data_IF_937640936082
#
_entry.id   IF_937640936082
#
_cell.length_a   1.000
_cell.length_b   1.000
_cell.length_c   1.000
_cell.angle_alpha   90.00
_cell.angle_beta   90.00
_cell.angle_gamma   90.00
#
_symmetry.space_group_name_H-M   'P 1'
#
loop_
_entity.id
_entity.type
_entity.pdbx_description
1 polymer ?
#
# COMPACT_ATOMS: atom_id res chain seq x y z
N UNK A 1 18.04 8.90 22.62
CA UNK A 1 16.93 9.52 21.77
C UNK A 1 15.66 8.87 21.56
N UNK A 2 15.68 6.79 20.88
CA UNK A 2 15.22 6.13 20.80
C UNK A 2 14.21 6.08 21.78
N UNK A 3 14.53 6.24 22.99
CA UNK A 3 13.77 5.59 23.83
C UNK A 3 12.99 6.64 24.72
N UNK A 4 13.16 7.91 24.67
CA UNK A 4 12.45 9.19 24.56
C UNK A 4 10.96 9.16 23.82
N UNK A 5 11.96 9.05 22.31
CA UNK A 5 10.75 8.48 21.44
C UNK A 5 9.39 7.34 21.49
N UNK A 6 9.72 6.67 22.11
CA UNK A 6 9.22 5.36 22.53
C UNK A 6 8.12 5.81 23.39
N UNK A 7 8.31 6.30 24.70
CA UNK A 7 7.55 6.90 25.88
C UNK A 7 6.50 7.91 25.38
N UNK A 8 7.19 8.36 24.40
CA UNK A 8 6.03 9.67 23.59
C UNK A 8 4.77 8.95 23.06
N UNK A 9 5.38 8.25 22.44
CA UNK A 9 4.34 7.29 21.84
C UNK A 9 3.27 6.35 22.77
N UNK A 10 4.29 5.80 23.28
CA UNK A 10 3.16 5.11 24.06
C UNK A 10 2.09 5.58 25.04
N UNK A 11 2.44 6.63 25.79
CA UNK A 11 1.44 8.27 26.12
C UNK A 11 0.25 8.20 25.30
N UNK A 12 0.49 8.57 23.74
CA UNK A 12 -0.12 8.76 22.98
C UNK A 12 -1.46 7.40 22.83
N UNK A 13 -0.49 6.75 22.77
CA UNK A 13 -1.19 4.89 22.18
C UNK A 13 -2.10 5.12 23.89
N UNK A 14 -1.73 5.19 24.87
CA UNK A 14 -2.21 4.94 26.42
C UNK A 14 -3.59 5.40 26.69
N UNK A 15 -3.41 7.21 26.18
CA UNK A 15 -4.07 8.39 26.34
C UNK A 15 -5.91 8.43 25.86
N UNK A 16 -5.58 7.23 24.17
CA UNK A 16 -6.15 7.74 23.10
C UNK A 16 -7.65 6.12 23.18
N UNK A 17 -8.72 7.05 23.04
CA UNK A 17 -9.22 5.40 22.86
C UNK A 17 -10.02 5.45 21.37
N UNK A 18 -9.68 5.75 20.59
CA UNK A 18 -10.00 5.99 19.21
C UNK A 18 -9.14 6.27 18.17
N UNK A 19 -9.02 5.86 16.99
CA UNK A 19 -8.27 6.50 16.07
C UNK A 19 -8.90 6.34 14.51
N UNK A 20 -7.96 7.72 13.83
CA UNK A 20 -9.16 7.20 12.19
C UNK A 20 -8.16 6.56 11.63
N UNK A 21 -8.91 5.55 10.64
CA UNK A 21 -8.29 4.94 9.85
C UNK A 21 -8.40 5.54 8.27
N UNK A 22 -7.94 5.33 7.66
CA UNK A 22 -7.83 5.48 5.83
C UNK A 22 -7.72 4.55 5.21
N UNK A 23 -8.79 4.57 4.47
CA UNK A 23 -8.23 2.84 3.75
C UNK A 23 -8.55 3.82 1.97
N UNK A 24 -8.00 3.06 1.16
CA UNK A 24 -8.26 3.17 -0.27
C UNK A 24 -8.24 2.25 -1.22
N UNK A 25 -8.79 2.01 -2.08
CA UNK A 25 -8.93 1.29 -3.34
C UNK A 25 -9.02 2.03 -4.64
N UNK A 26 -8.56 1.49 -5.90
CA UNK A 26 -8.37 1.91 -7.22
C UNK A 26 -8.60 3.77 -7.36
N UNK A 27 -8.45 4.66 -6.10
CA UNK A 27 -8.18 5.97 -6.19
C UNK A 27 -9.20 6.35 -5.02
N UNK A 28 -10.30 5.52 -5.05
CA UNK A 28 -11.37 5.75 -4.23
C UNK A 28 -10.91 5.73 -2.64
N UNK A 29 -10.46 6.81 -1.76
CA UNK A 29 -10.96 7.18 -0.04
C UNK A 29 -11.74 7.01 0.73
N UNK A 30 -11.61 6.18 1.91
CA UNK A 30 -12.61 6.32 3.23
C UNK A 30 -11.91 6.46 4.11
N UNK A 31 -12.47 7.12 5.33
CA UNK A 31 -11.74 7.35 6.07
C UNK A 31 -12.89 7.23 7.67
N UNK A 32 -12.53 6.62 8.64
CA UNK A 32 -13.77 6.33 9.74
C UNK A 32 -12.82 6.70 11.04
N UNK A 33 -13.54 6.71 11.98
CA UNK A 33 -13.29 6.71 13.71
C UNK A 33 -13.51 5.45 13.60
N UNK A 34 -12.69 4.93 14.49
CA UNK A 34 -12.87 3.14 15.42
C UNK A 34 -12.50 3.67 16.70
N UNK A 35 -13.04 2.72 17.70
CA UNK A 35 -12.02 2.45 18.88
C UNK A 35 -11.38 1.13 18.78
N UNK A 36 -10.02 1.72 19.14
CA UNK A 36 -9.19 0.85 18.90
C UNK A 36 -8.31 0.05 20.04
N UNK A 37 -7.68 -0.70 20.55
CA UNK A 37 -6.99 -1.18 21.77
C UNK A 37 -5.39 -1.68 21.14
N UNK A 38 -4.28 -1.38 22.16
CA UNK A 38 -3.13 -2.11 21.44
C UNK A 38 -2.73 -3.40 21.92
N UNK A 39 -2.01 -4.13 21.17
CA UNK A 39 -2.02 -5.75 21.14
C UNK A 39 -0.16 -5.48 21.22
N UNK A 40 1.15 -4.97 22.00
CA UNK A 40 2.30 -4.83 21.87
C UNK A 40 2.52 -3.44 21.01
N UNK A 41 3.23 -3.95 19.83
CA UNK A 41 3.28 -2.65 18.77
C UNK A 41 2.49 -2.95 17.90
N UNK A 42 0.93 -3.61 17.74
CA UNK A 42 0.25 -3.83 16.59
C UNK A 42 -1.20 -3.07 17.42
N UNK A 43 -1.64 -2.48 16.47
CA UNK A 43 -3.17 -1.79 17.20
C UNK A 43 -4.64 -2.96 16.58
N UNK A 44 -5.39 -3.35 17.37
CA UNK A 44 -6.71 -4.24 17.44
C UNK A 44 -7.70 -2.80 17.20
N UNK A 45 -8.73 -3.51 16.22
CA UNK A 45 -10.14 -2.59 16.27
C UNK A 45 -10.94 -3.55 15.85
N UNK A 46 -12.30 -3.63 16.04
CA UNK A 46 -13.82 -4.03 15.25
C UNK A 46 -14.69 -3.27 14.82
N UNK A 47 -15.02 -3.63 13.74
CA UNK A 47 -16.10 -3.26 13.08
C UNK A 47 -17.14 -4.03 12.24
N UNK A 48 -18.66 -3.47 12.31
CA UNK A 48 -19.66 -4.11 11.38
C UNK A 48 -19.09 -4.36 10.24
N UNK A 49 -19.75 -5.49 9.76
CA UNK A 49 -20.26 -6.30 8.40
C UNK A 49 -21.41 -6.40 7.50
N UNK A 50 -21.76 -5.37 6.45
CA UNK A 50 -20.73 -4.84 5.49
C UNK A 50 -20.60 -3.48 5.69
N UNK A 51 -19.25 -2.95 5.91
CA UNK A 51 -18.93 -1.60 5.74
C UNK A 51 -17.24 -1.71 4.64
N UNK A 52 -17.89 -0.35 3.87
CA UNK A 52 -16.71 0.01 2.84
C UNK A 52 -15.15 0.16 3.60
N UNK A 53 -15.06 0.58 4.21
CA UNK A 53 -13.43 0.11 5.04
C UNK A 53 -13.48 -1.23 5.42
N UNK A 54 -14.11 -2.14 5.84
CA UNK A 54 -13.55 -3.53 5.84
C UNK A 54 -13.59 -4.64 4.33
N UNK A 55 -14.49 -3.91 3.12
CA UNK A 55 -14.18 -4.29 1.92
C UNK A 55 -12.96 -3.85 0.98
N UNK A 56 -12.62 -2.49 1.59
CA UNK A 56 -10.95 -2.07 0.88
C UNK A 56 -9.90 -2.27 1.88
N UNK A 57 -10.05 -2.63 3.49
CA UNK A 57 -8.84 -3.57 3.50
C UNK A 57 -8.55 -4.73 3.00
N UNK A 58 -9.59 -5.73 2.79
CA UNK A 58 -9.90 -7.19 2.01
C UNK A 58 -9.06 -7.01 0.74
N UNK A 59 -9.35 -6.27 0.06
CA UNK A 59 -8.81 -5.44 -1.07
C UNK A 59 -7.31 -4.66 -1.06
N UNK A 60 -6.73 -4.10 -0.17
CA UNK A 60 -5.55 -3.21 -0.37
C UNK A 60 -5.64 -3.60 1.32
N UNK A 61 -4.53 -3.78 2.08
CA UNK A 61 -4.49 -3.82 2.94
C UNK A 61 -3.63 -2.39 3.97
N UNK A 62 -2.99 -1.63 3.09
CA UNK A 62 -2.70 -0.54 3.11
C UNK A 62 -3.41 -0.02 4.23
N UNK A 63 -3.25 0.70 5.22
CA UNK A 63 -3.81 1.83 5.94
C UNK A 63 -2.69 2.97 6.93
N UNK A 64 -3.51 3.95 6.34
CA UNK A 64 -2.89 5.52 7.44
C UNK A 64 -3.94 5.56 8.49
N UNK A 65 -3.66 6.01 9.26
CA UNK A 65 -3.71 5.85 10.88
C UNK A 65 -3.61 7.09 11.89
N UNK A 66 -4.60 7.98 12.33
CA UNK A 66 -4.39 9.03 13.17
C UNK A 66 -5.01 9.02 14.46
N UNK A 67 -4.13 8.83 15.13
CA UNK A 67 -4.51 8.89 17.06
C UNK A 67 -4.32 10.17 17.40
N UNK A 68 -5.10 10.97 18.45
CA UNK A 68 -4.84 12.16 19.42
C UNK A 68 -4.83 11.13 21.01
N UNK A 69 -4.31 12.04 21.59
CA UNK A 69 -4.57 12.00 23.17
C UNK A 69 -5.88 12.59 23.20
N UNK A 70 -7.04 12.44 23.78
CA UNK A 70 -8.16 12.67 24.09
C UNK A 70 -8.05 14.26 24.94
N UNK A 71 -8.61 15.34 24.43
CA UNK A 71 -8.43 16.42 24.58
C UNK A 71 -7.28 17.72 24.26
N UNK A 72 -6.79 16.67 22.82
CA UNK A 72 -5.50 17.33 22.75
C UNK A 72 -5.38 16.93 21.03
N UNK A 73 -6.74 17.09 20.27
CA UNK A 73 -6.92 16.86 19.15
C UNK A 73 -6.06 17.99 18.27
N UNK A 74 -5.34 17.36 17.25
CA UNK A 74 -4.52 18.30 16.21
C UNK A 74 -3.23 19.03 16.58
N UNK A 75 -3.02 18.97 18.04
CA UNK A 75 -1.95 19.49 18.63
C UNK A 75 -0.32 18.72 18.76
N UNK A 76 -1.20 17.70 19.41
CA UNK A 76 -0.10 16.42 19.41
C UNK A 76 -0.02 15.28 19.01
N UNK A 77 -0.24 14.30 18.49
CA UNK A 77 -0.47 12.86 17.99
C UNK A 77 0.23 11.95 17.22
N UNK A 78 0.25 10.76 16.63
CA UNK A 78 0.67 9.64 15.41
C UNK A 78 -0.25 9.84 14.64
N UNK A 79 0.45 9.60 13.56
CA UNK A 79 0.16 9.56 11.87
C UNK A 79 0.94 7.70 11.81
N UNK A 80 0.63 6.91 11.37
CA UNK A 80 0.94 5.50 11.34
C UNK A 80 0.64 5.07 10.32
N UNK A 81 2.00 4.43 9.46
CA UNK A 81 1.53 3.81 8.00
C UNK A 81 1.68 2.54 8.32
N UNK A 82 0.74 1.62 8.11
CA UNK A 82 0.65 0.42 8.18
C UNK A 82 -0.27 -0.66 7.00
N UNK A 83 -0.09 -1.94 7.90
CA UNK A 83 -0.78 -3.14 7.14
C UNK A 83 -2.06 -3.08 8.13
N UNK A 84 -3.38 -3.62 7.76
CA UNK A 84 -4.60 -3.60 8.47
C UNK A 84 -5.15 -5.24 7.48
N UNK A 85 -4.93 -6.39 8.68
CA UNK A 85 -5.47 -7.54 7.88
C UNK A 85 -6.95 -8.31 8.84
N UNK A 86 -7.76 -8.61 8.78
CA UNK A 86 -8.85 -9.35 9.43
C UNK A 86 -8.13 -10.56 10.19
N UNK A 87 -8.40 -10.49 11.41
CA UNK A 87 -8.27 -11.62 11.96
C UNK A 87 -9.18 -12.57 11.73
N UNK A 88 -8.93 -13.86 11.80
CA UNK A 88 -9.32 -15.21 11.44
C UNK A 88 -9.65 -16.14 12.29
N UNK A 89 -8.66 -16.64 12.74
CA UNK A 89 -8.13 -17.41 14.35
C UNK A 89 -8.96 -16.94 15.31
N UNK A 90 -9.41 -17.77 16.34
CA UNK A 90 -11.06 -17.61 16.69
C UNK A 90 -10.21 -17.18 18.28
N UNK A 91 -8.97 -17.24 18.68
CA UNK A 91 -8.60 -17.07 20.37
C UNK A 91 -8.08 -15.53 20.04
N UNK A 92 -7.25 -15.44 18.57
CA UNK A 92 -6.97 -14.24 18.80
C UNK A 92 -8.60 -12.74 18.55
N UNK A 93 -9.23 -13.32 17.69
CA UNK A 93 -10.38 -12.69 18.00
C UNK A 93 -11.01 -12.35 19.53
N UNK A 94 -11.48 -13.31 19.85
CA UNK A 94 -11.63 -13.15 21.87
C UNK A 94 -10.62 -12.05 22.37
N UNK A 95 -9.09 -12.63 22.07
CA UNK A 95 -8.43 -11.68 22.79
C UNK A 95 -8.38 -10.45 22.50
N UNK A 96 -8.43 -9.91 20.69
CA UNK A 96 -8.73 -8.68 20.14
C UNK A 96 -10.23 -7.97 20.98
N UNK A 97 -10.95 -8.66 21.21
CA UNK A 97 -12.19 -8.52 21.77
C UNK A 97 -12.04 -7.97 22.78
N UNK A 98 -10.98 -8.92 23.98
CA UNK A 98 -10.86 -8.00 25.45
C UNK A 98 -10.45 -6.86 25.50
N UNK A 99 -9.11 -7.42 24.34
CA UNK A 99 -8.79 -5.67 24.50
C UNK A 99 -9.16 -4.43 24.29
N UNK A 100 -10.11 -4.24 23.01
CA UNK A 100 -11.29 -3.64 22.93
C UNK A 100 -12.35 -3.09 23.92
N UNK A 101 -13.08 -3.99 24.27
CA UNK A 101 -13.66 -3.89 25.76
C UNK A 101 -12.99 -3.44 26.40
N UNK A 102 -11.64 -3.63 27.43
CA UNK A 102 -11.17 -3.01 27.94
C UNK A 102 -11.46 -1.04 27.93
N UNK A 103 -10.97 -0.95 26.61
CA UNK A 103 -10.51 0.32 26.38
C UNK A 103 -11.88 1.29 26.30
N UNK A 104 -12.94 0.24 26.18
CA UNK A 104 -14.26 1.21 25.42
C UNK A 104 -15.77 0.48 26.52
N UNK A 105 -15.52 0.95 27.60
CA UNK A 105 -16.89 0.52 28.52
C UNK A 105 -18.10 1.33 28.44
N UNK A 106 -18.27 2.04 27.38
CA UNK A 106 -19.96 2.62 26.61
C UNK A 106 -19.95 1.52 25.93
N UNK A 107 -19.26 0.30 24.71
CA UNK A 107 -19.92 -0.84 24.50
C UNK A 107 -20.16 -1.75 25.29
N UNK A 108 -19.85 -2.06 26.33
CA UNK A 108 -19.55 -3.69 27.22
C UNK A 108 -21.87 -3.35 27.20
N UNK A 109 -22.44 -2.46 27.14
CA UNK A 109 -23.72 -2.67 27.62
C UNK A 109 -24.37 -2.99 26.06
N UNK A 110 -23.87 -2.91 25.39
CA UNK A 110 -24.74 -3.41 23.82
C UNK A 110 -23.97 -4.56 22.85
N UNK A 111 -22.65 -5.22 23.35
CA UNK A 111 -22.22 -6.48 23.22
C UNK A 111 -22.38 -7.31 23.89
N UNK A 112 -23.25 -8.40 23.74
CA UNK A 112 -23.45 -9.61 24.34
C UNK A 112 -22.47 -10.53 23.33
N UNK A 113 -21.34 -11.02 24.94
CA UNK A 113 -20.13 -11.20 24.35
C UNK A 113 -20.46 -12.67 23.41
N UNK A 114 -21.01 -13.67 23.60
CA UNK A 114 -21.20 -14.75 22.55
C UNK A 114 -21.30 -14.47 20.78
N UNK A 115 -22.53 -13.50 20.69
CA UNK A 115 -23.18 -12.95 19.26
C UNK A 115 -22.08 -12.61 18.49
N UNK A 116 -21.68 -11.63 19.12
CA UNK A 116 -20.14 -11.14 18.27
C UNK A 116 -19.40 -11.65 17.99
N UNK A 117 -18.48 -12.54 18.80
CA UNK A 117 -17.64 -13.68 18.51
C UNK A 117 -17.82 -14.58 16.86
N UNK A 118 -19.30 -15.49 17.63
CA UNK A 118 -19.62 -16.17 16.50
C UNK A 118 -20.08 -16.11 14.99
N UNK A 119 -21.10 -14.54 15.36
CA UNK A 119 -21.64 -13.87 13.99
C UNK A 119 -20.65 -13.43 13.34
N UNK A 120 -19.93 -13.67 12.11
CA UNK A 120 -19.64 -12.98 11.15
C UNK A 120 -20.12 -11.40 10.77
N UNK A 121 -20.85 -10.47 11.59
CA UNK A 121 -21.64 -9.83 11.56
C UNK A 121 -20.45 -8.31 12.30
N UNK A 122 -19.50 -9.11 12.86
CA UNK A 122 -18.48 -8.15 13.23
C UNK A 122 -17.12 -8.58 13.08
N UNK A 123 -16.04 -8.28 12.28
CA UNK A 123 -15.34 -8.67 11.98
C UNK A 123 -13.82 -7.74 12.96
N UNK A 124 -13.06 -7.97 13.14
CA UNK A 124 -11.40 -8.01 14.24
C UNK A 124 -10.64 -7.89 13.27
N UNK A 125 -9.73 -6.67 13.50
CA UNK A 125 -8.77 -6.16 12.63
C UNK A 125 -7.62 -6.03 13.18
N UNK A 126 -6.20 -6.42 12.55
CA UNK A 126 -5.48 -6.16 13.34
C UNK A 126 -4.08 -5.25 12.05
N UNK A 127 -4.20 -3.94 12.25
CA UNK A 127 -2.96 -3.25 12.31
C UNK A 127 -1.52 -2.96 12.40
N UNK A 128 -0.65 -3.57 11.35
CA UNK A 128 1.00 -3.71 11.91
C UNK A 128 1.21 -2.98 11.34
N UNK A 129 2.07 -1.64 12.26
CA UNK A 129 2.41 -0.39 11.81
C UNK A 129 4.19 -0.68 11.66
N UNK A 130 4.22 0.60 10.26
CA UNK A 130 5.85 0.06 9.38
C UNK A 130 6.09 1.42 9.96
N UNK A 131 5.44 2.75 10.28
CA UNK A 131 6.43 3.60 10.39
C UNK A 131 5.59 4.79 10.61
N UNK A 132 5.66 5.27 12.17
CA UNK A 132 5.79 6.23 13.39
C UNK A 132 5.47 7.15 13.03
N UNK A 133 5.11 8.38 12.98
CA UNK A 133 5.55 9.82 12.91
C UNK A 133 4.72 10.39 14.17
N UNK A 134 5.39 10.89 15.20
CA UNK A 134 5.15 11.58 16.11
C UNK A 134 5.01 13.36 15.73
N UNK A 135 3.65 13.78 15.94
CA UNK A 135 4.00 15.19 16.10
C UNK A 135 3.14 15.88 17.23
N UNK A 136 4.39 17.46 17.54
CA UNK A 136 3.95 17.94 18.57
C UNK A 136 3.99 19.06 18.25
N UNK A 137 3.15 19.84 18.13
CA UNK A 137 3.36 21.42 17.75
C UNK A 137 3.89 22.14 18.67
N UNK A 138 3.95 22.00 20.27
CA UNK A 138 4.62 22.77 21.39
C UNK A 138 6.23 22.48 21.21
N UNK A 139 6.47 21.63 20.77
CA UNK A 139 7.97 21.18 20.84
C UNK A 139 8.80 21.69 19.56
N UNK A 140 9.95 22.02 20.07
CA UNK A 140 10.80 22.67 18.72
C UNK A 140 11.81 21.52 17.55
N UNK A 141 11.37 20.06 18.07
CA UNK A 141 10.95 19.29 17.18
C UNK A 141 9.83 18.59 16.56
N UNK A 142 8.97 19.22 16.07
CA UNK A 142 7.52 19.09 16.03
C UNK A 142 7.07 17.61 15.28
N UNK A 143 8.35 17.35 14.81
CA UNK A 143 8.29 15.55 13.55
C UNK A 143 9.52 14.65 13.95
N UNK A 144 8.94 13.96 14.54
CA UNK A 144 9.97 12.53 14.80
C UNK A 144 9.19 11.21 14.26
N UNK A 145 10.36 10.66 13.93
CA UNK A 145 9.91 9.34 13.23
C UNK A 145 10.57 8.18 13.44
N UNK A 146 9.93 6.92 13.69
CA UNK A 146 10.44 5.72 13.63
C UNK A 146 9.82 5.10 13.12
N UNK A 147 10.31 3.86 12.68
CA UNK A 147 10.62 3.10 11.43
C UNK A 147 10.39 1.41 12.64
N UNK A 148 9.18 1.14 12.58
CA UNK A 148 9.06 -0.41 12.96
C UNK A 148 9.85 -1.61 12.20
N UNK A 149 11.57 -1.94 12.53
CA UNK A 149 11.76 -2.74 11.78
C UNK A 149 11.37 -4.69 11.75
N UNK A 150 10.53 -5.18 10.49
CA UNK A 150 10.04 -6.57 10.32
C UNK A 150 9.03 -6.39 9.13
N UNK A 151 8.59 -4.95 9.14
CA UNK A 151 7.69 -5.10 8.27
C UNK A 151 7.67 -4.59 7.10
N UNK A 152 9.07 -4.33 6.47
CA UNK A 152 9.43 -3.83 5.16
C UNK A 152 9.75 -5.31 3.74
N UNK A 153 8.83 -6.58 4.03
CA UNK A 153 8.81 -7.34 3.26
C UNK A 153 7.57 -7.16 2.10
N UNK A 154 6.85 -6.53 2.92
CA UNK A 154 5.47 -6.60 2.13
C UNK A 154 5.54 -4.81 1.28
N UNK A 155 6.25 -4.11 1.95
CA UNK A 155 6.15 -2.27 1.21
C UNK A 155 7.00 -2.81 -0.39
N UNK A 156 8.40 -4.01 -0.12
CA UNK A 156 8.83 -3.96 -1.21
C UNK A 156 7.94 -5.16 -2.41
N UNK A 157 7.50 -6.03 -1.72
CA UNK A 157 6.79 -6.62 -2.23
C UNK A 157 5.42 -5.92 -3.55
N UNK A 158 5.16 -5.05 -2.64
CA UNK A 158 3.80 -4.12 -2.93
C UNK A 158 4.41 -3.23 -3.98
N UNK A 159 5.90 -2.62 -3.99
CA UNK A 159 6.21 -1.67 -4.79
C UNK A 159 6.32 -2.24 -6.04
N UNK A 160 6.93 -3.47 -6.09
CA UNK A 160 7.18 -4.21 -7.26
C UNK A 160 6.37 -4.59 -7.99
N UNK A 161 4.66 -4.63 -7.42
CA UNK A 161 3.91 -5.48 -8.22
C UNK A 161 2.92 -3.85 -8.30
N UNK A 162 2.90 -2.84 -7.85
CA UNK A 162 2.63 -1.25 -8.42
C UNK A 162 3.82 -1.30 -9.52
N UNK A 163 4.52 -0.99 -9.62
CA UNK A 163 5.58 -1.43 -10.53
C UNK A 163 4.96 -1.96 -12.08
N UNK A 164 4.79 -2.84 -11.81
CA UNK A 164 4.46 -4.36 -12.70
C UNK A 164 2.74 -3.31 -13.18
N UNK A 165 2.23 -2.89 -12.50
CA UNK A 165 0.52 -2.54 -12.40
C UNK A 165 0.61 -1.09 -13.16
N UNK A 166 1.68 -0.23 -13.27
CA UNK A 166 2.27 0.96 -13.57
C UNK A 166 2.43 0.60 -15.20
N UNK A 167 3.71 -0.47 -15.07
CA UNK A 167 4.14 -0.39 -16.64
C UNK A 167 3.61 -1.26 -17.85
N UNK A 168 1.91 -2.27 -17.47
CA UNK A 168 1.22 -2.79 -17.69
C UNK A 168 0.18 -1.76 -18.43
N UNK A 169 0.03 -0.52 -17.15
CA UNK A 169 -1.54 0.33 -17.85
C UNK A 169 0.06 1.33 -18.67
N UNK A 170 0.89 1.21 -18.67
CA UNK A 170 1.40 2.26 -19.50
C UNK A 170 1.72 1.52 -20.98
N UNK A 171 2.09 0.35 -20.99
CA UNK A 171 2.48 -0.32 -22.52
C UNK A 171 0.45 -0.09 -22.91
N UNK A 172 -0.47 -0.24 -21.87
CA UNK A 172 -1.76 -0.25 -22.84
C UNK A 172 -2.36 1.52 -23.39
N UNK A 173 -1.62 2.17 -22.57
CA UNK A 173 -1.52 3.90 -23.00
C UNK A 173 -0.56 4.08 -24.21
N UNK A 174 0.09 3.50 -24.47
CA UNK A 174 1.00 3.81 -25.77
C UNK A 174 0.79 3.02 -26.74
N UNK A 175 -0.41 2.18 -26.70
CA UNK A 175 -0.86 0.82 -27.62
C UNK A 175 0.05 0.02 -27.86
N UNK A 176 0.97 -0.49 -27.70
CA UNK A 176 1.72 -1.44 -27.16
C UNK A 176 1.64 -2.37 -28.67
N UNK A 177 0.14 -2.62 -28.81
CA UNK A 177 0.04 -3.55 -30.14
C UNK A 177 0.61 -3.15 -31.45
N UNK A 178 0.67 -1.46 -31.68
CA UNK A 178 0.53 -1.20 -32.53
C UNK A 178 2.14 -0.88 -33.02
N UNK A 179 3.11 -1.25 -32.02
CA UNK A 179 4.55 -1.46 -32.31
C UNK A 179 4.95 -2.56 -33.38
N UNK A 180 3.52 -3.46 -33.02
CA UNK A 180 4.33 -4.48 -33.99
C UNK A 180 4.12 -4.22 -35.73
N UNK A 181 2.98 -3.15 -35.94
CA UNK A 181 3.38 -2.10 -36.95
C UNK A 181 4.53 -1.47 -37.86
N UNK A 182 5.10 -1.54 -36.55
CA UNK A 182 6.34 -0.39 -36.73
C UNK A 182 7.63 -2.04 -37.15
N UNK A 183 7.71 -2.89 -36.15
CA UNK A 183 8.18 -3.70 -36.11
C UNK A 183 8.81 -4.93 -37.46
N UNK A 184 7.48 -5.13 -37.63
CA UNK A 184 7.37 -6.11 -39.06
C UNK A 184 7.98 -5.55 -40.23
N UNK A 185 7.96 -4.81 -40.79
CA UNK A 185 8.20 -3.80 -41.73
C UNK A 185 10.28 -3.36 -41.74
N UNK A 186 10.73 -3.33 -40.45
CA UNK A 186 12.17 -3.35 -40.30
C UNK A 186 12.98 -4.79 -40.53
N UNK A 187 12.18 -5.83 -39.85
CA UNK A 187 12.82 -7.07 -39.73
C UNK A 187 12.26 -7.65 -41.19
N UNK A 188 11.57 -7.38 -41.80
CA UNK A 188 11.07 -7.88 -43.45
C UNK A 188 12.61 -7.05 -43.89
N UNK A 189 12.60 -5.85 -43.97
CA UNK A 189 13.59 -4.85 -44.88
C UNK A 189 14.96 -5.51 -44.47
N UNK A 190 15.36 -5.69 -43.09
CA UNK A 190 16.69 -6.55 -42.85
C UNK A 190 17.08 -7.96 -42.81
N UNK A 191 15.69 -8.93 -43.08
CA UNK A 191 16.04 -9.68 -43.41
C UNK A 191 16.04 -9.47 -45.14
N UNK A 192 15.81 -8.97 -45.89
CA UNK A 192 16.21 -8.74 -47.48
C UNK A 192 17.25 -8.29 -47.61
N UNK A 193 17.61 -7.10 -47.05
CA UNK A 193 18.90 -6.56 -46.60
C UNK A 193 20.60 -7.62 -46.46
N UNK A 194 20.26 -8.31 -45.70
CA UNK A 194 21.04 -8.82 -45.10
C UNK A 194 20.78 -10.38 -46.09
N UNK A 195 20.22 -11.06 -46.89
CA UNK A 195 19.77 -11.96 -48.04
C UNK A 195 20.88 -11.47 -48.96
N UNK A 196 20.44 -9.94 -49.41
CA UNK A 196 21.35 -9.21 -50.78
C UNK A 196 22.94 -9.01 -50.40
N UNK A 197 23.13 -8.60 -49.19
CA UNK A 197 24.74 -8.77 -49.06
C UNK A 197 25.22 -9.49 -48.91
N UNK A 198 24.74 -11.19 -48.42
CA UNK A 198 25.11 -12.64 -48.18
C UNK A 198 25.24 -12.85 -50.12
N UNK A 199 24.39 -12.88 -50.25
CA UNK A 199 24.47 -13.10 -52.22
C UNK A 199 25.62 -12.47 -52.50
N UNK A 200 25.86 -11.28 -52.74
CA UNK A 200 26.72 -10.33 -52.80
C UNK A 200 28.18 -10.59 -52.09
N UNK A 201 28.38 -11.53 -51.30
CA UNK A 201 29.62 -11.89 -50.77
C UNK A 201 29.76 -10.67 -49.53
N UNK A 202 29.13 -9.97 -49.27
CA UNK A 202 29.62 -9.08 -48.34
C UNK A 202 28.28 -9.03 -46.90
N UNK A 203 28.46 -10.07 -46.35
CA UNK A 203 27.58 -10.36 -45.02
C UNK A 203 28.56 -10.14 -44.23
N UNK A 204 29.93 -9.68 -44.19
CA UNK A 204 30.52 -9.00 -43.44
C UNK A 204 30.13 -7.95 -42.76
N UNK A 205 29.59 -6.94 -44.23
CA UNK A 205 29.31 -5.70 -44.05
C UNK A 205 27.97 -5.14 -43.04
N UNK A 206 27.40 -6.28 -42.71
CA UNK A 206 26.26 -6.29 -41.49
C UNK A 206 26.54 -5.80 -40.35
N UNK A 207 25.62 -4.61 -39.96
CA UNK A 207 25.85 -4.05 -38.61
C UNK A 207 24.77 -4.36 -37.73
N UNK A 208 24.46 -5.15 -37.05
CA UNK A 208 24.04 -5.26 -35.89
C UNK A 208 23.89 -4.36 -34.72
N UNK A 209 24.73 -3.22 -34.97
CA UNK A 209 24.52 -2.11 -33.74
C UNK A 209 23.24 -1.52 -34.44
N UNK A 210 23.70 -1.24 -35.66
CA UNK A 210 22.96 -0.29 -36.56
C UNK A 210 21.70 -0.22 -36.47
N UNK A 211 21.58 -1.85 -37.21
CA UNK A 211 20.07 -2.62 -37.02
C UNK A 211 19.67 -2.28 -35.78
N UNK A 212 20.27 -2.53 -34.53
CA UNK A 212 19.22 -2.06 -33.10
C UNK A 212 19.44 -0.50 -33.36
N UNK A 213 19.89 -0.10 -33.54
CA UNK A 213 19.93 1.76 -33.41
C UNK A 213 18.46 2.42 -34.23
N UNK A 214 18.34 1.82 -35.15
CA UNK A 214 16.85 2.00 -36.15
C UNK A 214 15.92 1.53 -35.46
N UNK A 215 15.60 0.21 -35.48
CA UNK A 215 15.02 -0.49 -34.36
C UNK A 215 14.18 0.60 -33.35
N UNK A 216 15.36 0.76 -32.00
CA UNK A 216 15.20 1.49 -31.03
C UNK A 216 14.53 3.19 -31.43
N UNK A 217 15.11 3.44 -32.61
CA UNK A 217 14.75 5.03 -32.89
C UNK A 217 13.52 5.38 -33.63
N UNK A 218 12.79 3.78 -34.55
CA UNK A 218 11.96 3.69 -34.73
C UNK A 218 10.50 3.35 -33.53
N UNK A 219 10.95 2.77 -32.48
CA UNK A 219 9.86 2.43 -31.62
C UNK A 219 9.84 3.70 -30.89
N UNK A 220 11.08 4.73 -30.53
CA UNK A 220 10.78 5.66 -29.78
C UNK A 220 10.20 6.78 -30.50
N UNK A 221 10.32 6.89 -31.52
CA UNK A 221 9.28 7.91 -32.70
C UNK A 221 7.68 7.57 -32.42
N UNK A 222 7.29 5.62 -32.25
CA UNK A 222 6.10 5.42 -32.46
C UNK A 222 5.94 5.87 -31.06
N UNK A 223 6.19 5.25 -29.71
CA UNK A 223 5.72 5.50 -28.31
C UNK A 223 6.19 7.21 -28.35
N UNK A 224 6.45 8.55 -28.59
CA UNK A 224 6.34 9.62 -28.86
C UNK A 224 5.19 9.78 -29.34
N UNK A 225 4.54 9.29 -30.61
CA UNK A 225 3.34 9.76 -31.55
C UNK A 225 1.78 9.26 -30.88
N UNK A 226 2.14 8.18 -30.15
CA UNK A 226 0.67 7.62 -29.67
C UNK A 226 0.74 7.96 -28.31
N UNK A 227 1.59 8.70 -27.27
CA UNK A 227 1.56 9.21 -26.07
C UNK A 227 1.42 10.62 -26.40
N UNK A 228 1.09 11.66 -27.16
CA UNK A 228 0.44 12.65 -27.57
C UNK A 228 -1.11 12.56 -27.83
#
# INVERSE_FOLDING_TARGET
MSDVLDSKIENVLDSAERMFIATSVGGNSSGASVFFSRDGEDLVFFTFHPTRKAEQIRLNPRVHVVIWPKGQEGIEGLQIDGECYKIKDDDEKKRAYELVLKTTEAFKEYMEDEFLIKNDVVGYYRVKPTTIKYVNFYEEEQFQWKTIPGNKTSAIKMAFKLGLKRIGLWLRTIRAPFLTATFAPIFIGAAVAWSDLREAGLDSSWSWRMFWLVLGGASLAQVATNAS
#
